data_IF_487941120154
#
_entry.id   IF_487941120154
#
_cell.length_a   1.000
_cell.length_b   1.000
_cell.length_c   1.000
_cell.angle_alpha   90.00
_cell.angle_beta   90.00
_cell.angle_gamma   90.00
#
_symmetry.space_group_name_H-M   'P 1'
#
loop_
_entity.id
_entity.type
_entity.pdbx_description
1 polymer ?
#
# COMPACT_ATOMS: atom_id res chain seq x y z
N UNK A 1 -7.86 -72.49 -22.28
CA UNK A 1 -6.42 -71.12 -21.62
C UNK A 1 -7.28 -69.89 -21.32
N UNK A 2 -7.58 -69.37 -20.28
CA UNK A 2 -7.64 -68.65 -19.64
C UNK A 2 -7.19 -66.87 -20.45
N UNK A 3 -7.94 -66.16 -20.97
CA UNK A 3 -8.98 -64.01 -20.41
C UNK A 3 -7.38 -63.52 -20.28
N UNK A 4 -7.94 -62.78 -21.01
CA UNK A 4 -7.64 -61.11 -20.61
C UNK A 4 -7.31 -59.93 -21.89
N UNK A 5 -8.37 -59.17 -21.90
CA UNK A 5 -8.41 -58.16 -22.39
C UNK A 5 -8.15 -56.97 -21.71
N UNK A 6 -6.98 -55.78 -22.23
CA UNK A 6 -6.47 -54.74 -21.46
C UNK A 6 -7.25 -53.40 -21.65
N UNK A 7 -8.98 -53.36 -21.16
CA UNK A 7 -8.91 -51.70 -21.57
C UNK A 7 -8.36 -50.89 -20.58
N UNK A 8 -7.88 -49.64 -21.31
CA UNK A 8 -6.76 -48.61 -21.06
C UNK A 8 -7.66 -47.91 -20.78
N UNK A 9 -8.08 -47.07 -19.53
CA UNK A 9 -8.80 -45.91 -19.10
C UNK A 9 -7.77 -44.54 -18.71
N UNK A 10 -8.25 -43.41 -19.83
CA UNK A 10 -7.67 -42.29 -19.84
C UNK A 10 -8.21 -41.62 -18.79
N UNK A 11 -7.21 -41.10 -17.77
CA UNK A 11 -7.65 -40.01 -16.84
C UNK A 11 -7.46 -38.62 -17.37
N UNK A 12 -8.62 -37.56 -17.54
CA UNK A 12 -8.56 -36.41 -17.88
C UNK A 12 -8.32 -35.57 -16.18
N UNK A 13 -7.02 -35.05 -16.40
CA UNK A 13 -6.24 -33.89 -15.35
C UNK A 13 -7.64 -32.57 -15.63
N UNK A 14 -8.12 -32.33 -15.48
CA UNK A 14 -8.72 -31.05 -15.33
C UNK A 14 -7.66 -30.00 -14.55
N UNK A 15 -7.28 -29.32 -15.34
CA UNK A 15 -6.27 -28.10 -15.00
C UNK A 15 -7.14 -27.21 -14.53
N UNK A 16 -7.28 -26.64 -13.34
CA UNK A 16 -8.17 -26.47 -12.55
C UNK A 16 -7.60 -25.19 -12.67
N UNK A 17 -7.87 -23.31 -13.00
CA UNK A 17 -7.15 -22.48 -13.06
C UNK A 17 -6.65 -22.06 -11.89
N UNK A 18 -5.34 -21.42 -11.87
CA UNK A 18 -4.43 -21.26 -10.68
C UNK A 18 -5.13 -19.73 -10.68
N UNK A 19 -5.97 -19.55 -9.17
CA UNK A 19 -6.77 -18.62 -9.02
C UNK A 19 -5.16 -17.81 -8.47
N UNK A 20 -5.01 -16.56 -9.00
CA UNK A 20 -4.04 -15.73 -8.55
C UNK A 20 -4.34 -15.02 -7.22
N UNK A 21 -3.69 -15.63 -5.91
CA UNK A 21 -4.09 -15.29 -4.94
C UNK A 21 -3.39 -13.71 -4.44
N UNK A 22 -3.96 -12.66 -4.76
CA UNK A 22 -3.61 -11.39 -4.10
C UNK A 22 -3.03 -11.61 -2.79
N UNK A 23 -1.95 -11.43 -3.38
CA UNK A 23 -0.26 -10.93 -2.22
C UNK A 23 -1.47 -9.78 -1.20
N UNK A 24 -1.16 -9.84 -0.04
CA UNK A 24 -1.28 -8.46 1.08
C UNK A 24 0.14 -7.60 0.55
N UNK A 25 -0.62 -6.01 0.36
CA UNK A 25 0.57 -5.16 -0.01
C UNK A 25 1.04 -3.99 1.22
N UNK A 26 0.22 -4.80 2.77
CA UNK A 26 0.45 -3.36 3.67
C UNK A 26 1.93 -3.58 3.98
N UNK A 27 2.46 -2.09 3.71
CA UNK A 27 3.61 -1.79 4.62
C UNK A 27 3.60 0.12 4.94
N UNK A 28 4.43 -0.38 5.98
CA UNK A 28 4.96 1.32 6.43
C UNK A 28 6.78 1.49 6.12
N UNK A 29 7.10 3.14 6.24
CA UNK A 29 7.98 3.66 5.93
C UNK A 29 7.90 4.83 7.12
N UNK A 30 9.14 5.26 7.55
CA UNK A 30 9.68 6.36 8.39
C UNK A 30 10.46 7.55 8.37
N UNK A 31 10.38 8.54 8.13
CA UNK A 31 11.71 9.65 7.96
C UNK A 31 11.46 10.69 8.94
N UNK A 32 11.95 11.11 9.79
CA UNK A 32 12.30 12.16 10.65
C UNK A 32 11.00 11.86 11.49
N UNK A 33 9.86 12.75 11.60
CA UNK A 33 9.07 13.09 12.55
C UNK A 33 7.73 12.20 11.47
N UNK A 34 8.01 12.00 10.40
CA UNK A 34 6.75 11.39 9.48
C UNK A 34 6.79 10.30 9.41
N UNK A 35 5.82 9.55 9.02
CA UNK A 35 5.24 8.37 8.81
C UNK A 35 4.12 8.12 7.63
N UNK A 36 4.38 6.58 6.68
CA UNK A 36 3.76 6.76 5.56
C UNK A 36 3.11 4.87 6.08
N UNK A 37 1.64 4.78 6.06
CA UNK A 37 1.59 3.39 5.91
C UNK A 37 0.40 3.50 4.89
N UNK A 38 0.42 2.35 4.17
CA UNK A 38 0.19 1.61 2.83
C UNK A 38 -0.77 0.58 3.53
N UNK A 39 -1.99 0.71 2.58
CA UNK A 39 -2.70 -0.51 3.15
C UNK A 39 -3.16 -1.33 1.30
N UNK A 40 -3.16 -2.84 1.75
CA UNK A 40 -3.82 -2.73 0.08
C UNK A 40 -3.41 -4.74 -0.36
N UNK A 41 -3.95 -4.37 -1.41
CA UNK A 41 -3.42 -5.81 -2.14
C UNK A 41 -3.14 -5.88 -3.21
N UNK A 42 -1.86 -6.65 -3.92
CA UNK A 42 -0.91 -6.61 -5.05
C UNK A 42 -0.95 -5.41 -4.86
N UNK A 43 -1.18 -4.67 -6.35
CA UNK A 43 -1.15 -3.27 -7.10
C UNK A 43 -2.09 -2.17 -6.54
N UNK A 44 -3.05 -2.97 -5.93
CA UNK A 44 -4.13 -1.72 -5.42
C UNK A 44 -3.93 -1.46 -3.54
N UNK A 45 -4.04 -0.18 -3.83
CA UNK A 45 -3.82 0.64 -2.49
C UNK A 45 -5.62 1.01 -1.88
N UNK A 46 -5.90 0.49 -1.01
CA UNK A 46 -6.92 0.42 -0.58
C UNK A 46 -7.45 1.70 0.21
N UNK A 47 -6.00 2.18 1.37
CA UNK A 47 -5.84 3.33 2.30
C UNK A 47 -4.28 3.46 2.86
N UNK A 48 -4.34 4.88 2.57
CA UNK A 48 -3.02 5.27 3.10
C UNK A 48 -3.19 6.02 4.50
N UNK A 49 -2.42 6.56 5.19
CA UNK A 49 -2.60 6.87 6.75
C UNK A 49 -0.90 7.50 7.02
N UNK A 50 -1.06 8.88 6.90
CA UNK A 50 0.25 9.63 7.23
C UNK A 50 0.33 10.09 8.84
N UNK A 51 1.13 10.09 9.22
CA UNK A 51 1.10 10.70 10.55
C UNK A 51 2.17 11.20 11.32
N UNK A 52 2.24 12.29 12.31
CA UNK A 52 3.60 12.37 12.82
C UNK A 52 3.84 12.04 14.38
N UNK A 53 5.25 11.75 14.87
CA UNK A 53 5.09 11.89 16.35
C UNK A 53 4.61 13.14 16.85
N UNK A 54 4.40 13.97 16.15
CA UNK A 54 4.48 15.59 17.28
C UNK A 54 3.17 15.75 16.82
N UNK A 55 2.46 16.21 17.88
CA UNK A 55 1.05 17.40 17.77
C UNK A 55 1.56 18.64 17.38
N UNK A 56 1.53 18.95 16.23
CA UNK A 56 1.00 20.22 15.93
C UNK A 56 0.10 20.69 15.31
N UNK A 57 -0.64 22.12 15.96
CA UNK A 57 -1.55 22.49 16.04
C UNK A 57 -1.59 23.16 14.35
N UNK A 58 -2.89 22.63 13.34
CA UNK A 58 -2.70 22.92 11.97
C UNK A 58 -1.50 22.07 11.01
N UNK A 59 -1.25 21.48 10.90
CA UNK A 59 -0.52 20.00 10.50
C UNK A 59 -1.62 20.16 9.48
N UNK A 60 -1.05 19.84 8.17
CA UNK A 60 -1.32 19.15 7.01
C UNK A 60 -0.83 17.82 6.32
N UNK A 61 -1.02 17.34 5.69
CA UNK A 61 -0.70 16.10 5.16
C UNK A 61 -0.72 15.98 3.46
N UNK A 62 -0.56 15.42 3.12
CA UNK A 62 -0.46 15.05 1.79
C UNK A 62 0.81 13.87 0.86
N UNK A 63 -0.30 13.26 0.20
CA UNK A 63 0.55 11.75 -0.31
C UNK A 63 0.75 12.57 -2.01
N UNK A 64 1.94 11.83 -2.50
CA UNK A 64 2.46 12.34 -3.99
C UNK A 64 2.61 10.87 -4.02
N UNK A 65 2.97 10.70 -5.84
CA UNK A 65 3.43 9.29 -6.56
C UNK A 65 4.70 9.52 -7.16
N UNK A 66 5.94 9.28 -7.35
CA UNK A 66 6.98 8.79 -8.22
C UNK A 66 7.22 8.02 -8.59
N UNK A 67 7.46 8.01 -9.96
CA UNK A 67 8.05 6.44 -10.52
C UNK A 67 9.57 6.58 -11.00
N UNK A 68 10.51 6.82 -9.76
CA UNK A 68 12.03 6.63 -10.29
C UNK A 68 12.44 7.74 -10.98
N UNK A 69 12.16 8.60 -11.98
CA UNK A 69 12.43 9.96 -12.55
C UNK A 69 12.00 11.14 -11.19
N UNK A 70 13.24 12.08 -10.92
CA UNK A 70 12.51 13.51 -10.66
C UNK A 70 11.80 14.23 -11.57
N UNK A 71 11.09 13.80 -12.79
CA UNK A 71 10.56 14.58 -13.62
C UNK A 71 8.89 14.00 -13.48
N UNK A 72 8.68 13.06 -12.74
CA UNK A 72 7.26 12.27 -12.31
C UNK A 72 6.49 12.21 -11.73
N UNK A 73 6.29 13.13 -10.50
CA UNK A 73 6.14 13.81 -9.96
C UNK A 73 4.38 14.27 -9.73
N UNK A 74 3.56 13.28 -8.84
CA UNK A 74 2.09 14.14 -9.40
C UNK A 74 1.16 13.65 -7.52
N UNK A 75 0.66 14.02 -7.41
CA UNK A 75 -0.50 14.19 -5.98
C UNK A 75 -1.22 12.96 -6.12
N UNK A 76 -0.87 12.40 -5.24
CA UNK A 76 -2.16 11.03 -5.12
C UNK A 76 -3.38 11.75 -4.38
N UNK A 77 -3.28 12.85 -3.48
CA UNK A 77 -4.26 13.22 -2.60
C UNK A 77 -4.11 14.69 -2.78
N UNK A 78 -5.02 15.56 -1.88
CA UNK A 78 -5.06 16.64 -1.86
C UNK A 78 -4.74 16.93 -0.34
N UNK A 79 -3.96 17.81 0.38
CA UNK A 79 -3.88 18.08 1.59
C UNK A 79 -4.84 18.23 2.62
N UNK A 80 -4.62 17.43 3.31
CA UNK A 80 -5.61 17.27 4.62
C UNK A 80 -5.33 17.38 6.41
N UNK A 81 -6.20 18.29 6.64
CA UNK A 81 -5.94 18.39 8.24
C UNK A 81 -5.37 17.37 9.21
N UNK A 82 -4.28 17.26 9.68
CA UNK A 82 -4.05 16.31 10.82
C UNK A 82 -5.15 16.31 11.62
N UNK A 83 -5.63 15.41 12.09
CA UNK A 83 -6.67 14.82 13.76
C UNK A 83 -5.35 14.84 14.40
N UNK A 84 -5.41 15.03 15.79
CA UNK A 84 -5.04 14.49 17.18
C UNK A 84 -5.44 13.25 17.11
N UNK A 85 -4.67 12.08 17.45
CA UNK A 85 -5.30 10.50 17.38
C UNK A 85 -4.12 10.33 18.79
N UNK A 86 -4.98 9.20 19.69
CA UNK A 86 -4.13 8.40 20.88
C UNK A 86 -4.39 7.24 20.78
N UNK A 87 -3.00 7.06 20.46
CA UNK A 87 -2.58 5.51 21.08
C UNK A 87 -2.00 5.07 22.47
N UNK A 88 -2.53 4.91 23.08
CA UNK A 88 -2.12 4.16 24.53
C UNK A 88 -2.45 5.75 25.20
N UNK A 89 -0.94 5.80 25.87
CA UNK A 89 -0.50 7.09 26.14
C UNK A 89 0.04 8.43 25.66
N UNK A 90 0.32 7.63 23.81
CA UNK A 90 1.07 8.90 22.74
C UNK A 90 0.04 9.40 22.21
N UNK A 91 0.20 10.65 22.01
CA UNK A 91 -0.87 11.51 20.97
C UNK A 91 0.16 12.21 19.65
N UNK A 92 -0.26 12.00 18.54
CA UNK A 92 0.22 11.91 17.30
C UNK A 92 -0.76 12.56 16.52
N UNK A 93 -0.27 13.37 15.29
CA UNK A 93 -1.26 14.08 14.26
C UNK A 93 -1.06 12.26 13.05
N UNK A 94 -2.23 12.59 12.38
CA UNK A 94 -2.61 12.23 11.49
C UNK A 94 -3.74 12.16 10.19
N UNK A 95 -3.79 11.73 9.29
CA UNK A 95 -4.75 12.18 8.15
C UNK A 95 -4.86 10.99 7.47
N UNK A 96 -5.50 9.81 7.70
CA UNK A 96 -5.79 9.14 6.28
C UNK A 96 -6.84 9.08 5.52
N UNK A 97 -6.56 8.76 3.92
CA UNK A 97 -7.66 8.70 2.98
C UNK A 97 -7.79 7.29 2.95
N UNK A 98 -9.07 6.96 1.67
CA UNK A 98 -9.32 5.87 1.40
C UNK A 98 -9.11 6.40 -0.51
N UNK A 99 -8.51 5.29 -1.07
CA UNK A 99 -7.78 5.06 -1.86
C UNK A 99 -8.21 4.21 -3.10
N UNK A 100 -8.76 3.83 -2.76
CA UNK A 100 -9.22 2.59 -3.72
C UNK A 100 -8.99 2.26 -5.65
N UNK A 101 -7.56 2.48 -5.48
CA UNK A 101 -7.01 2.58 -6.59
C UNK A 101 -5.67 1.79 -7.26
N UNK A 102 -5.33 1.37 -8.20
CA UNK A 102 -3.92 0.46 -8.48
C UNK A 102 -3.03 1.31 -9.03
N UNK A 103 -1.74 0.80 -8.81
CA UNK A 103 -0.50 1.62 -8.89
C UNK A 103 0.16 0.61 -9.60
N UNK A 104 0.64 0.92 -10.72
CA UNK A 104 1.82 0.34 -11.74
C UNK A 104 3.09 0.17 -10.37
N UNK A 105 3.68 -1.43 -10.67
CA UNK A 105 4.95 -2.09 -10.05
C UNK A 105 5.55 -1.10 -9.79
N UNK A 106 6.24 -0.87 -8.78
CA UNK A 106 7.65 -0.16 -8.30
C UNK A 106 7.21 1.19 -8.35
N UNK A 107 5.74 2.01 -8.45
CA UNK A 107 5.64 3.15 -7.92
C UNK A 107 5.80 3.33 -6.26
N UNK A 108 6.56 4.67 -6.23
CA UNK A 108 6.74 5.18 -4.86
C UNK A 108 5.68 6.16 -4.33
N UNK A 109 5.23 5.50 -3.45
CA UNK A 109 3.81 6.79 -2.54
C UNK A 109 4.80 7.39 -1.11
N UNK A 110 4.77 8.86 -1.27
CA UNK A 110 5.47 9.40 -0.75
C UNK A 110 4.81 10.60 0.64
N UNK A 111 5.29 10.56 1.90
CA UNK A 111 4.24 11.62 2.18
C UNK A 111 5.19 12.65 2.19
N UNK A 112 4.52 14.02 2.78
CA UNK A 112 4.92 15.33 3.10
C UNK A 112 4.19 16.11 4.07
N UNK A 113 4.69 16.71 5.29
CA UNK A 113 3.88 16.87 6.75
C UNK A 113 4.27 19.22 5.88
N UNK A 114 3.48 19.73 6.36
CA UNK A 114 3.67 21.36 6.50
C UNK A 114 4.46 21.74 7.46
N UNK A 115 4.27 21.15 8.64
CA UNK A 115 5.12 21.29 9.72
C UNK A 115 6.25 20.58 10.25
N UNK A 116 5.91 18.81 9.65
CA UNK A 116 6.94 18.10 10.36
C UNK A 116 7.81 17.83 9.44
N UNK A 117 9.44 17.73 9.58
CA UNK A 117 10.11 17.38 8.84
C UNK A 117 10.11 15.68 8.95
N UNK A 118 10.58 15.18 7.00
CA UNK A 118 10.54 13.88 6.87
C UNK A 118 9.91 13.55 5.38
N UNK A 119 10.03 12.63 4.51
CA UNK A 119 9.65 12.45 3.46
C UNK A 119 10.05 11.15 3.20
N UNK A 120 9.29 9.72 4.05
CA UNK A 120 8.80 8.78 4.16
C UNK A 120 8.14 8.24 2.31
N UNK A 121 9.22 7.26 2.10
CA UNK A 121 8.33 6.74 0.78
C UNK A 121 8.30 5.06 0.83
N UNK A 122 7.32 5.12 0.58
CA UNK A 122 7.01 3.40 0.17
C UNK A 122 6.62 2.72 -1.01
N UNK A 123 7.44 1.61 -2.00
CA UNK A 123 7.54 1.11 -3.01
C UNK A 123 6.34 0.50 -3.25
N UNK A 124 5.55 0.71 -3.98
CA UNK A 124 4.38 -0.62 -4.51
C UNK A 124 4.80 -1.88 -5.12
N UNK A 125 4.51 -2.97 -4.36
CA UNK A 125 4.80 -4.15 -5.31
C UNK A 125 3.88 -5.36 -5.18
N UNK A 126 3.87 -5.75 -6.09
CA UNK A 126 2.77 -7.32 -6.47
C UNK A 126 3.41 -8.43 -6.89
#
# INVERSE_FOLDING_TARGET
MIKAGLTAASIVLLLAPASSASVPMSGDDTDGSVSIYVEGNGLHVERITVSSDKQRNGEKFRVYKHTGSSASSSNVTRWKLAEITSAGMTKFASASWKINRSFPNGTWLCAVATKSSGNPCIKVHG
#
